data_IF_758856549672
#
_entry.id   IF_758856549672
#
_cell.length_a   1.000
_cell.length_b   1.000
_cell.length_c   1.000
_cell.angle_alpha   90.00
_cell.angle_beta   90.00
_cell.angle_gamma   90.00
#
_symmetry.space_group_name_H-M   'P 1'
#
loop_
_entity.id
_entity.type
_entity.pdbx_description
1 polymer ?
#
# COMPACT_ATOMS: atom_id res chain seq x y z
N UNK A 1 34.08 -33.56 -16.67
CA UNK A 1 33.30 -34.16 -15.40
C UNK A 1 32.29 -33.64 -14.96
N UNK A 2 31.09 -34.22 -14.32
CA UNK A 2 29.65 -33.79 -13.65
C UNK A 2 29.62 -32.68 -14.27
N UNK A 3 28.25 -33.09 -14.67
CA UNK A 3 26.83 -32.63 -14.82
C UNK A 3 25.86 -32.24 -13.56
N UNK A 4 25.12 -31.00 -13.20
CA UNK A 4 24.12 -31.02 -12.25
C UNK A 4 22.79 -30.21 -12.85
N UNK A 5 21.87 -31.06 -13.66
CA UNK A 5 20.55 -30.62 -14.13
C UNK A 5 19.96 -30.43 -12.40
N UNK A 6 19.33 -29.43 -12.17
CA UNK A 6 18.59 -29.51 -10.87
C UNK A 6 17.07 -29.05 -12.09
N UNK A 7 16.48 -29.91 -12.04
CA UNK A 7 15.15 -30.32 -12.20
C UNK A 7 14.33 -29.37 -10.97
N UNK A 8 13.70 -28.27 -11.44
CA UNK A 8 12.91 -27.50 -10.87
C UNK A 8 11.04 -27.80 -11.82
N UNK A 9 10.37 -28.76 -10.68
CA UNK A 9 8.96 -28.76 -10.55
C UNK A 9 8.36 -27.33 -11.48
N UNK A 10 7.83 -27.30 -12.75
CA UNK A 10 6.21 -27.03 -13.46
C UNK A 10 5.31 -27.05 -12.55
N UNK A 11 4.77 -26.20 -11.48
CA UNK A 11 3.15 -25.90 -11.58
C UNK A 11 3.21 -25.54 -11.92
N UNK A 12 1.53 -26.56 -12.95
CA UNK A 12 0.53 -25.63 -13.62
C UNK A 12 -0.12 -24.70 -12.76
N UNK A 13 -0.34 -23.99 -13.01
CA UNK A 13 -1.94 -23.41 -12.55
C UNK A 13 -2.77 -22.63 -13.45
N UNK A 14 -3.56 -23.47 -14.55
CA UNK A 14 -4.40 -22.83 -15.03
C UNK A 14 -5.76 -22.86 -14.71
N UNK A 15 -6.15 -21.19 -14.24
CA UNK A 15 -7.21 -20.59 -14.10
C UNK A 15 -8.14 -19.97 -14.72
N UNK A 16 -8.64 -20.49 -15.83
CA UNK A 16 -9.39 -19.58 -16.97
C UNK A 16 -10.12 -19.40 -15.98
N UNK A 17 -10.99 -18.49 -16.07
CA UNK A 17 -12.84 -18.02 -15.88
C UNK A 17 -12.96 -17.03 -16.92
N UNK A 18 -13.80 -17.27 -17.87
CA UNK A 18 -14.50 -16.51 -18.87
C UNK A 18 -15.62 -16.28 -18.36
N UNK A 19 -15.85 -15.03 -18.55
CA UNK A 19 -17.48 -13.67 -18.54
C UNK A 19 -18.57 -14.65 -18.83
N UNK A 20 -20.33 -14.70 -17.94
CA UNK A 20 -20.98 -14.65 -18.61
C UNK A 20 -21.86 -13.39 -18.01
N UNK A 21 -22.80 -13.13 -18.59
CA UNK A 21 -23.75 -11.73 -18.27
C UNK A 21 -25.15 -12.88 -17.91
N UNK A 22 -26.24 -12.59 -17.31
CA UNK A 22 -27.11 -11.84 -17.83
C UNK A 22 -28.15 -11.61 -16.24
N UNK A 23 -29.14 -10.92 -16.62
CA UNK A 23 -30.07 -10.74 -15.84
C UNK A 23 -30.62 -9.17 -15.55
N UNK A 24 -31.50 -8.26 -16.16
CA UNK A 24 -32.11 -7.93 -16.50
C UNK A 24 -33.44 -7.96 -15.37
N UNK A 25 -33.74 -7.05 -14.80
CA UNK A 25 -35.48 -7.02 -13.98
C UNK A 25 -35.39 -6.55 -12.45
N UNK A 26 -35.42 -5.96 -11.98
CA UNK A 26 -36.33 -5.35 -12.23
C UNK A 26 -36.23 -3.38 -11.93
N UNK A 27 -37.26 -2.91 -12.56
CA UNK A 27 -37.97 -1.74 -12.39
C UNK A 27 -38.95 -1.85 -11.92
N UNK A 28 -39.42 -1.04 -10.37
CA UNK A 28 -40.48 -0.23 -10.45
C UNK A 28 -39.92 -0.16 -8.54
N UNK A 29 -40.12 1.10 -8.09
CA UNK A 29 -40.13 1.76 -6.63
C UNK A 29 -39.04 2.56 -7.06
N UNK A 30 -38.93 4.45 -6.63
CA UNK A 30 -40.60 5.12 -6.17
C UNK A 30 -40.25 6.27 -7.32
N UNK A 31 -41.53 6.54 -7.38
CA UNK A 31 -41.90 8.14 -8.00
C UNK A 31 -42.33 8.76 -6.54
N UNK A 32 -41.33 9.72 -5.76
CA UNK A 32 -42.25 10.41 -4.93
C UNK A 32 -41.08 12.11 -4.93
N UNK A 33 -41.78 12.63 -5.52
CA UNK A 33 -41.71 14.15 -6.23
C UNK A 33 -41.64 14.68 -4.87
N UNK A 34 -40.61 15.77 -5.11
CA UNK A 34 -39.75 17.07 -4.35
C UNK A 34 -41.12 17.36 -3.30
N UNK A 35 -40.64 17.74 -2.19
CA UNK A 35 -40.52 19.67 -2.03
C UNK A 35 -39.69 19.96 -0.32
N UNK A 36 -38.81 20.98 -0.60
CA UNK A 36 -38.15 22.19 0.44
C UNK A 36 -36.53 21.11 1.34
N UNK A 37 -35.78 22.34 0.49
CA UNK A 37 -34.40 22.47 0.40
C UNK A 37 -35.00 22.98 2.51
N UNK A 38 -34.39 22.98 3.81
CA UNK A 38 -33.58 23.92 4.32
C UNK A 38 -31.92 23.53 4.36
N UNK A 39 -31.57 24.35 3.87
CA UNK A 39 -30.16 24.50 4.15
C UNK A 39 -29.89 25.06 5.66
N UNK A 40 -29.76 24.24 6.65
CA UNK A 40 -29.51 24.68 7.95
C UNK A 40 -27.42 24.05 7.54
N UNK A 41 -26.92 25.19 6.85
CA UNK A 41 -25.31 24.81 7.03
C UNK A 41 -24.94 25.59 7.98
N UNK A 42 -24.96 25.65 8.87
CA UNK A 42 -24.42 26.50 10.17
C UNK A 42 -23.61 26.00 11.07
N UNK A 43 -23.98 24.43 11.60
CA UNK A 43 -23.14 24.94 13.45
C UNK A 43 -22.30 23.06 13.18
N UNK A 44 -22.67 22.09 12.34
CA UNK A 44 -22.11 21.13 12.55
C UNK A 44 -21.03 20.52 11.26
N UNK A 45 -20.50 22.00 10.33
CA UNK A 45 -18.97 21.56 9.56
C UNK A 45 -18.31 22.29 10.52
N UNK A 46 -18.08 22.98 11.56
CA UNK A 46 -16.95 23.38 12.36
C UNK A 46 -16.76 22.52 13.57
N UNK A 47 -17.42 21.70 14.34
CA UNK A 47 -16.68 20.48 15.11
C UNK A 47 -16.68 19.16 14.32
N UNK A 48 -16.78 18.96 12.92
CA UNK A 48 -16.29 18.25 12.31
C UNK A 48 -15.03 18.31 11.82
N UNK A 49 -14.96 19.97 11.30
CA UNK A 49 -13.29 20.43 11.12
C UNK A 49 -12.47 20.27 12.68
N UNK A 50 -12.75 21.06 13.68
CA UNK A 50 -12.10 20.47 14.60
C UNK A 50 -11.90 19.13 15.66
N UNK A 51 -12.63 17.98 15.25
CA UNK A 51 -12.32 16.64 15.44
C UNK A 51 -11.09 16.18 14.12
N UNK A 52 -11.64 16.51 13.14
CA UNK A 52 -10.82 15.91 11.71
C UNK A 52 -9.18 16.60 11.82
N UNK A 53 -9.59 17.62 12.20
CA UNK A 53 -7.81 18.71 12.37
C UNK A 53 -7.56 17.74 13.64
N UNK A 54 -8.06 17.10 14.94
CA UNK A 54 -7.33 17.01 16.07
C UNK A 54 -6.86 15.24 15.41
N UNK A 55 -7.37 14.38 15.02
CA UNK A 55 -7.25 13.21 14.39
C UNK A 55 -6.12 13.29 13.22
N UNK A 56 -6.45 14.26 12.60
CA UNK A 56 -5.16 14.39 11.58
C UNK A 56 -3.65 14.95 12.08
N UNK A 57 -3.43 15.39 13.34
CA UNK A 57 -2.51 15.74 13.85
C UNK A 57 -1.85 14.49 14.66
N UNK A 58 -3.04 13.37 14.66
CA UNK A 58 -2.12 12.02 15.74
C UNK A 58 -1.90 11.39 14.80
N UNK A 59 -2.75 11.03 13.78
CA UNK A 59 -1.71 10.47 12.38
C UNK A 59 -0.28 10.98 12.09
N UNK A 60 0.05 12.33 11.94
CA UNK A 60 0.73 12.54 11.72
C UNK A 60 2.05 12.84 12.76
N UNK A 61 1.77 12.97 13.80
CA UNK A 61 2.58 12.93 15.06
C UNK A 61 3.14 11.04 15.43
N UNK A 62 2.18 10.64 15.21
CA UNK A 62 2.57 8.82 14.91
C UNK A 62 3.44 8.59 13.71
N UNK A 63 3.05 9.24 12.47
CA UNK A 63 4.23 9.28 11.37
C UNK A 63 5.15 9.70 11.71
N UNK A 64 5.70 10.64 12.29
CA UNK A 64 7.16 11.64 12.21
C UNK A 64 7.85 11.03 12.80
N UNK A 65 7.41 9.92 14.40
CA UNK A 65 7.84 8.84 14.83
C UNK A 65 8.77 8.26 14.18
N UNK A 66 8.20 7.83 12.86
CA UNK A 66 8.26 6.56 12.42
C UNK A 66 9.74 7.33 10.97
N UNK A 67 9.83 8.76 11.07
CA UNK A 67 10.51 9.18 10.50
C UNK A 67 10.23 9.12 8.97
N UNK A 68 8.31 9.11 8.80
CA UNK A 68 8.02 9.76 8.19
C UNK A 68 7.37 11.01 7.79
N UNK A 69 7.73 11.84 6.42
CA UNK A 69 7.53 13.03 6.44
C UNK A 69 7.18 12.99 4.86
N UNK A 70 6.16 13.80 5.29
CA UNK A 70 5.40 14.36 3.41
C UNK A 70 5.47 13.07 2.81
N UNK A 71 4.73 11.73 3.08
CA UNK A 71 4.90 10.57 2.58
C UNK A 71 5.86 9.66 2.15
N UNK A 72 7.34 10.53 2.64
CA UNK A 72 8.35 10.12 2.02
C UNK A 72 9.40 9.44 3.73
N UNK A 73 10.09 8.92 3.14
CA UNK A 73 11.34 8.03 4.49
C UNK A 73 12.55 8.51 3.77
N UNK A 74 13.73 8.78 4.88
CA UNK A 74 14.73 9.53 4.22
C UNK A 74 15.53 7.76 4.07
N UNK A 75 16.48 7.75 2.81
CA UNK A 75 17.26 6.43 2.29
C UNK A 75 18.24 5.91 3.78
N UNK A 76 18.87 7.40 4.19
CA UNK A 76 19.70 6.77 5.41
C UNK A 76 18.87 6.28 6.45
N UNK A 77 17.48 6.34 6.73
CA UNK A 77 16.86 5.61 7.74
C UNK A 77 16.53 4.50 7.69
N UNK A 78 16.27 4.01 6.30
CA UNK A 78 16.60 2.59 5.67
C UNK A 78 17.45 1.11 6.26
N UNK A 79 16.97 0.77 6.78
CA UNK A 79 17.96 -0.19 7.64
C UNK A 79 17.89 -1.54 6.18
N UNK A 80 16.79 -1.90 6.28
CA UNK A 80 16.12 -3.02 5.45
C UNK A 80 14.94 -2.83 4.99
N UNK A 81 15.03 -3.05 3.41
CA UNK A 81 13.22 -3.58 2.72
C UNK A 81 13.07 -5.25 2.38
N UNK A 82 11.95 -5.69 3.30
CA UNK A 82 11.94 -6.84 3.02
C UNK A 82 10.60 -7.13 2.06
N UNK A 83 10.36 -7.59 1.48
CA UNK A 83 8.92 -8.24 0.66
C UNK A 83 8.63 -9.44 1.57
N UNK A 84 7.30 -9.14 1.77
CA UNK A 84 6.74 -10.20 2.49
C UNK A 84 5.62 -11.00 1.32
N UNK A 85 5.20 -10.53 0.28
CA UNK A 85 4.96 -11.06 -0.95
C UNK A 85 5.07 -10.58 -1.78
N UNK A 86 4.52 -10.59 -2.96
CA UNK A 86 4.54 -9.58 -4.01
C UNK A 86 4.20 -7.80 -4.24
N UNK A 87 3.29 -7.69 -2.91
CA UNK A 87 3.04 -6.65 -3.34
C UNK A 87 3.39 -5.61 -1.49
N UNK A 88 3.27 -6.68 -0.72
CA UNK A 88 3.90 -5.64 0.47
C UNK A 88 5.22 -5.72 1.23
N UNK A 89 6.04 -5.13 1.16
CA UNK A 89 6.99 -4.83 2.20
C UNK A 89 7.21 -4.31 3.71
N UNK A 90 7.84 -4.59 4.33
CA UNK A 90 7.96 -4.25 5.85
C UNK A 90 9.45 -3.29 5.73
N UNK A 91 9.37 -2.19 6.19
CA UNK A 91 10.61 -1.96 5.87
C UNK A 91 11.93 -1.66 7.60
N UNK A 92 12.26 -1.72 7.73
CA UNK A 92 13.04 -1.65 9.30
C UNK A 92 13.60 -0.62 9.39
N UNK A 93 13.72 0.72 10.11
CA UNK A 93 14.35 1.92 10.17
C UNK A 93 15.46 2.15 11.47
N UNK A 94 15.48 0.71 12.05
CA UNK A 94 15.80 1.02 13.37
C UNK A 94 14.96 0.99 14.57
N UNK A 95 15.84 0.50 15.90
CA UNK A 95 15.46 0.65 17.52
C UNK A 95 13.80 0.24 17.25
N UNK A 96 14.12 -0.83 16.66
CA UNK A 96 12.69 -1.12 16.61
C UNK A 96 11.13 -0.86 16.11
N UNK A 97 11.70 0.04 15.43
CA UNK A 97 10.39 0.33 14.42
C UNK A 97 10.60 0.15 13.02
N UNK A 98 9.22 -0.05 12.44
CA UNK A 98 9.25 -0.76 11.55
C UNK A 98 8.34 -0.26 10.63
N UNK A 99 7.76 -0.58 9.48
CA UNK A 99 6.95 0.94 8.36
C UNK A 99 7.02 -0.70 7.29
N UNK A 100 5.00 -0.59 7.10
CA UNK A 100 4.74 -1.16 5.86
C UNK A 100 4.94 -0.08 4.66
N UNK A 101 5.23 -0.77 3.78
CA UNK A 101 5.46 -0.19 2.34
C UNK A 101 4.04 -1.25 1.21
N UNK A 102 3.35 -0.53 0.85
CA UNK A 102 2.35 -1.13 -0.10
C UNK A 102 2.76 -0.82 -1.53
N UNK A 103 2.72 -1.83 -2.77
CA UNK A 103 2.87 -1.26 -4.23
C UNK A 103 1.36 -1.21 -4.46
N UNK A 104 1.44 -0.45 -6.10
CA UNK A 104 0.30 -0.33 -6.67
C UNK A 104 -0.58 -1.34 -7.09
N UNK A 105 0.50 -2.41 -7.61
CA UNK A 105 -0.23 -3.23 -7.77
C UNK A 105 0.97 -4.82 -7.40
N UNK A 106 0.44 -6.33 -7.32
CA UNK A 106 1.61 -7.27 -7.37
C UNK A 106 2.38 -6.68 -8.58
N UNK A 107 3.64 -6.85 -7.82
CA UNK A 107 5.18 -7.29 -8.73
C UNK A 107 5.81 -8.38 -8.80
N UNK A 108 5.51 -9.22 -9.82
CA UNK A 108 5.66 -10.79 -9.64
C UNK A 108 7.08 -11.09 -9.60
N UNK A 109 7.22 -11.69 -8.44
CA UNK A 109 9.06 -12.13 -8.48
C UNK A 109 10.03 -11.10 -7.64
N UNK A 110 9.09 -10.19 -7.04
CA UNK A 110 9.81 -9.15 -5.98
C UNK A 110 10.80 -9.84 -5.30
N UNK A 111 9.67 -10.53 -4.43
CA UNK A 111 10.51 -11.15 -3.00
C UNK A 111 11.28 -12.64 -3.48
N UNK A 112 11.32 -13.23 -4.66
CA UNK A 112 12.17 -13.94 -4.83
C UNK A 112 13.35 -13.53 -5.75
N UNK A 113 13.44 -12.65 -6.34
CA UNK A 113 13.94 -12.33 -7.37
C UNK A 113 14.94 -10.93 -6.76
N UNK A 114 14.38 -10.84 -6.51
CA UNK A 114 15.17 -9.31 -5.16
C UNK A 114 14.64 -8.23 -6.54
N UNK A 115 15.31 -7.24 -5.84
CA UNK A 115 14.73 -5.62 -6.33
C UNK A 115 15.90 -4.61 -6.71
N UNK A 116 15.90 -3.85 -7.29
CA UNK A 116 16.72 -2.39 -7.28
C UNK A 116 15.62 -1.39 -7.35
N UNK A 117 16.10 -0.50 -6.17
CA UNK A 117 15.04 0.73 -6.19
C UNK A 117 16.41 1.82 -6.58
N UNK A 118 15.90 3.06 -6.73
CA UNK A 118 16.83 4.01 -6.72
C UNK A 118 16.29 5.23 -6.13
N UNK A 119 16.57 5.84 -5.28
CA UNK A 119 16.10 7.24 -4.85
C UNK A 119 16.51 8.31 -5.74
N UNK A 120 15.70 9.15 -6.35
CA UNK A 120 15.88 10.61 -6.90
C UNK A 120 16.80 11.32 -6.20
N UNK A 121 16.06 11.79 -4.93
CA UNK A 121 16.24 12.51 -4.01
C UNK A 121 17.01 12.17 -2.53
N UNK A 122 17.63 11.26 -2.53
CA UNK A 122 17.99 10.34 -1.11
C UNK A 122 16.80 10.04 -0.02
N UNK A 123 15.83 9.81 -0.97
CA UNK A 123 14.37 9.75 0.16
C UNK A 123 13.63 8.58 -1.02
N UNK A 124 12.36 7.21 -0.02
CA UNK A 124 11.96 6.65 -0.74
C UNK A 124 10.23 7.23 -0.36
N UNK A 125 9.77 7.84 -1.48
CA UNK A 125 8.44 8.61 -1.16
C UNK A 125 7.02 7.70 -2.02
N UNK A 126 6.30 7.79 -1.81
CA UNK A 126 4.76 7.19 -2.36
C UNK A 126 4.93 7.91 -3.75
N UNK A 127 4.38 7.15 -4.46
CA UNK A 127 3.89 7.53 -5.91
C UNK A 127 5.09 7.79 -6.77
N UNK A 128 6.30 8.43 -5.97
CA UNK A 128 7.38 9.41 -7.04
C UNK A 128 8.55 8.38 -7.15
N UNK A 129 8.63 7.24 -6.26
CA UNK A 129 9.93 6.25 -6.35
C UNK A 129 9.00 4.78 -6.61
N UNK A 130 9.79 4.49 -7.58
CA UNK A 130 9.31 2.84 -7.72
C UNK A 130 10.54 1.61 -7.27
N UNK A 131 10.45 0.56 -7.39
CA UNK A 131 11.13 -1.07 -7.32
C UNK A 131 11.11 -1.10 -8.83
N UNK A 132 12.00 -1.38 -9.29
CA UNK A 132 12.89 -2.48 -10.67
C UNK A 132 12.55 -3.80 -9.92
N UNK A 133 11.91 -5.05 -10.35
CA UNK A 133 12.28 -6.36 -10.18
C UNK A 133 13.91 -7.16 -11.34
N UNK A 134 14.17 -7.54 -11.00
CA UNK A 134 15.24 -8.29 -10.92
C UNK A 134 15.52 -9.42 -11.81
N UNK A 135 15.82 -9.15 -13.10
CA UNK A 135 15.55 -10.28 -13.91
C UNK A 135 14.59 -10.14 -15.47
N UNK A 136 13.77 -9.14 -14.65
CA UNK A 136 12.52 -8.94 -15.77
C UNK A 136 12.41 -7.53 -15.79
N UNK A 137 13.19 -6.62 -15.41
CA UNK A 137 13.19 -5.27 -15.28
C UNK A 137 11.34 -4.44 -15.29
N UNK A 138 10.64 -5.24 -13.96
CA UNK A 138 9.41 -4.75 -14.57
C UNK A 138 9.30 -3.92 -12.83
N UNK A 139 8.98 -2.54 -13.50
CA UNK A 139 8.76 -1.82 -12.59
C UNK A 139 7.41 -1.61 -11.73
N UNK A 140 7.66 -0.97 -10.66
CA UNK A 140 6.77 -1.60 -9.59
C UNK A 140 6.48 0.27 -8.91
N UNK A 141 5.42 0.87 -9.13
CA UNK A 141 5.02 1.99 -8.02
C UNK A 141 5.03 1.95 -6.80
N UNK A 142 5.31 2.52 -5.64
CA UNK A 142 4.88 2.21 -4.50
C UNK A 142 3.59 2.90 -4.31
N UNK A 143 2.59 2.32 -3.72
CA UNK A 143 1.06 2.78 -3.47
C UNK A 143 1.44 3.84 -2.05
N UNK A 144 1.64 3.01 -0.65
CA UNK A 144 1.73 3.42 0.14
C UNK A 144 2.92 3.25 1.57
N UNK A 145 3.38 3.97 2.39
CA UNK A 145 4.11 4.06 3.23
C UNK A 145 3.75 4.51 4.88
N UNK A 146 3.38 3.37 5.43
CA UNK A 146 2.77 3.58 6.60
C UNK A 146 3.35 3.16 8.32
N UNK A 147 3.42 3.61 8.88
CA UNK A 147 3.87 3.21 10.22
C UNK A 147 3.38 1.80 10.71
N UNK A 148 4.05 0.69 11.09
CA UNK A 148 3.81 -0.73 11.43
C UNK A 148 4.01 -0.58 12.96
N UNK A 149 3.12 -1.13 13.22
CA UNK A 149 2.96 -1.24 15.29
C UNK A 149 2.77 -2.70 15.13
N UNK A 150 3.86 -3.10 15.84
CA UNK A 150 3.74 -4.73 16.39
C UNK A 150 3.24 -4.37 17.73
N UNK A 151 1.85 -5.45 17.45
CA UNK A 151 1.07 -5.95 18.90
C UNK A 151 2.43 -7.11 19.12
N UNK A 152 2.82 -6.70 20.36
CA UNK A 152 3.45 -7.77 21.15
C UNK A 152 2.28 -8.43 21.72
N UNK A 153 2.04 -9.94 21.43
CA UNK A 153 1.38 -10.34 22.30
C UNK A 153 2.00 -11.04 23.62
N UNK A 154 1.17 -10.04 24.58
CA UNK A 154 1.93 -10.14 25.84
C UNK A 154 1.56 -11.53 26.56
N UNK A 155 2.37 -12.52 26.57
CA UNK A 155 2.38 -13.51 27.45
C UNK A 155 2.26 -13.97 28.95
#
# INVERSE_FOLDING_TARGET
MKIFFLRVKRFNNVFCYTHQILGAWTLLFFLTLSAFVTANSGDHFFVKVSLSEELRSLDESDSSNFGIYNKCIRRNAIRSIRFQDDQIAIINIGRGKEIVLSLTRPCLGIKRNGFIFSSRSNKLCERFDYFEVMETNMICQIDSIQPHIRLESEY
#
